data_IF_618454178123
#
_entry.id   IF_618454178123
#
_cell.length_a   1.000
_cell.length_b   1.000
_cell.length_c   1.000
_cell.angle_alpha   90.00
_cell.angle_beta   90.00
_cell.angle_gamma   90.00
#
_symmetry.space_group_name_H-M   'P 1'
#
loop_
_entity.id
_entity.type
_entity.pdbx_description
1 polymer ?
#
# COMPACT_ATOMS: atom_id res chain seq x y z
N UNK A 1 122.10 -46.03 11.46
CA UNK A 1 121.58 -47.51 11.92
C UNK A 1 120.04 -48.21 11.71
N UNK A 2 120.20 -49.50 10.67
CA UNK A 2 118.86 -49.96 11.61
C UNK A 2 117.54 -49.92 10.40
N UNK A 3 117.16 -50.86 9.35
CA UNK A 3 115.89 -50.76 8.94
C UNK A 3 114.96 -50.96 9.46
N UNK A 4 113.67 -50.52 8.51
CA UNK A 4 112.66 -51.83 8.49
C UNK A 4 110.92 -51.79 7.38
N UNK A 5 111.30 -52.42 6.47
CA UNK A 5 109.63 -52.69 5.70
C UNK A 5 108.68 -51.18 5.14
N UNK A 6 108.53 -50.90 3.96
CA UNK A 6 107.44 -51.73 2.89
C UNK A 6 106.01 -51.52 3.04
N UNK A 7 105.78 -50.97 1.91
CA UNK A 7 104.33 -50.77 1.09
C UNK A 7 103.99 -49.33 1.50
N UNK A 8 103.65 -48.74 0.72
CA UNK A 8 103.28 -48.58 -0.66
C UNK A 8 101.91 -49.01 -1.08
N UNK A 9 101.17 -48.19 -1.81
CA UNK A 9 101.21 -46.96 -2.34
C UNK A 9 99.64 -46.56 -2.85
N UNK A 10 100.08 -45.47 -2.98
CA UNK A 10 98.39 -44.92 -3.69
C UNK A 10 98.04 -45.25 -4.99
N UNK A 11 96.30 -44.96 -4.88
CA UNK A 11 95.51 -44.92 -6.20
C UNK A 11 95.11 -45.77 -6.73
N UNK A 12 93.43 -45.00 -6.96
CA UNK A 12 92.18 -46.04 -8.05
C UNK A 12 91.15 -46.85 -7.22
N UNK A 13 90.17 -46.72 -7.32
CA UNK A 13 89.16 -45.85 -7.74
C UNK A 13 87.92 -45.94 -7.57
N UNK A 14 86.55 -45.25 -7.91
CA UNK A 14 84.99 -44.94 -7.93
C UNK A 14 84.33 -45.75 -7.20
N UNK A 15 83.20 -44.71 -6.91
CA UNK A 15 82.05 -45.32 -6.68
C UNK A 15 81.09 -44.80 -5.97
N UNK A 16 79.89 -44.20 -6.01
CA UNK A 16 78.94 -44.26 -6.96
C UNK A 16 77.70 -43.27 -6.35
N UNK A 17 77.36 -42.83 -6.65
CA UNK A 17 75.34 -42.45 -7.11
C UNK A 17 74.69 -41.78 -5.32
N UNK A 18 74.13 -40.86 -5.34
CA UNK A 18 72.58 -40.18 -5.02
C UNK A 18 72.32 -39.70 -3.44
N UNK A 19 72.00 -38.43 -3.44
CA UNK A 19 71.47 -37.89 -3.02
C UNK A 19 71.07 -36.49 -3.00
N UNK A 20 69.75 -36.73 -3.79
CA UNK A 20 68.41 -36.14 -3.95
C UNK A 20 67.87 -35.20 -4.63
N UNK A 21 66.86 -34.49 -4.93
CA UNK A 21 66.51 -33.52 -5.90
C UNK A 21 66.63 -32.16 -5.33
N UNK A 22 67.71 -31.00 -5.91
CA UNK A 22 67.60 -29.88 -5.61
C UNK A 22 66.23 -28.94 -5.88
N UNK A 23 65.65 -28.44 -5.39
CA UNK A 23 64.20 -28.43 -5.11
C UNK A 23 63.82 -27.24 -6.38
N UNK A 24 62.17 -28.08 -6.80
CA UNK A 24 61.84 -27.44 -8.23
C UNK A 24 61.94 -26.00 -7.99
N UNK A 25 62.31 -25.38 -8.97
CA UNK A 25 62.97 -24.10 -9.59
C UNK A 25 60.66 -23.36 -9.74
N UNK A 26 60.57 -22.77 -8.67
CA UNK A 26 59.49 -21.95 -8.80
C UNK A 26 58.83 -21.26 -10.00
N UNK A 27 58.37 -21.94 -10.69
CA UNK A 27 57.66 -21.36 -12.00
C UNK A 27 57.28 -19.93 -11.41
N UNK A 28 57.38 -18.41 -11.93
CA UNK A 28 56.44 -17.50 -11.58
C UNK A 28 55.85 -17.37 -11.56
N UNK A 29 54.82 -18.02 -12.30
CA UNK A 29 54.14 -17.91 -12.36
C UNK A 29 52.83 -18.70 -10.82
N UNK A 30 53.56 -18.97 -10.00
CA UNK A 30 53.20 -19.72 -8.71
C UNK A 30 52.41 -18.76 -7.63
N UNK A 31 52.84 -17.95 -7.55
CA UNK A 31 52.72 -16.57 -6.76
C UNK A 31 51.42 -16.00 -7.09
N UNK A 32 50.99 -15.83 -8.64
CA UNK A 32 49.77 -15.46 -9.00
C UNK A 32 48.51 -16.51 -8.93
N UNK A 33 49.55 -17.93 -8.95
CA UNK A 33 48.42 -19.19 -8.56
C UNK A 33 48.07 -19.02 -7.16
N UNK A 34 48.70 -18.73 -5.82
CA UNK A 34 48.02 -18.83 -4.91
C UNK A 34 47.41 -17.57 -4.40
N UNK A 35 47.74 -17.04 -5.15
CA UNK A 35 46.70 -15.32 -5.08
C UNK A 35 45.14 -16.16 -5.64
N UNK A 36 45.02 -16.71 -6.65
CA UNK A 36 44.55 -16.59 -6.99
C UNK A 36 43.38 -17.74 -6.73
N UNK A 37 44.18 -19.00 -5.96
CA UNK A 37 43.77 -19.85 -4.94
C UNK A 37 42.58 -19.25 -3.73
N UNK A 38 43.46 -18.53 -2.69
CA UNK A 38 42.51 -17.71 -2.04
C UNK A 38 41.64 -16.49 -2.23
N UNK A 39 41.59 -16.34 -3.62
CA UNK A 39 40.18 -15.15 -3.98
C UNK A 39 39.38 -16.66 -4.06
N UNK A 40 39.61 -17.84 -4.98
CA UNK A 40 38.77 -18.79 -5.78
C UNK A 40 37.78 -18.95 -4.16
N UNK A 41 38.73 -19.26 -3.31
CA UNK A 41 37.99 -19.50 -1.76
C UNK A 41 37.50 -18.66 -0.89
N UNK A 42 37.48 -17.51 -1.49
CA UNK A 42 36.64 -16.31 -0.92
C UNK A 42 35.87 -16.25 -1.49
N UNK A 43 35.55 -16.58 -3.52
CA UNK A 43 34.52 -16.80 -3.85
C UNK A 43 33.45 -17.73 -3.24
N UNK A 44 33.84 -18.77 -3.25
CA UNK A 44 33.21 -19.99 -2.91
C UNK A 44 32.45 -19.41 -1.13
N UNK A 45 32.79 -19.06 -0.36
CA UNK A 45 32.43 -18.42 0.89
C UNK A 45 31.11 -17.52 0.97
N UNK A 46 31.37 -16.78 -0.21
CA UNK A 46 30.54 -15.80 -0.43
C UNK A 46 29.45 -16.34 -1.58
N UNK A 47 29.61 -17.41 -2.20
CA UNK A 47 28.62 -18.30 -3.15
C UNK A 47 27.83 -18.91 -2.43
N UNK A 48 28.30 -19.47 -1.24
CA UNK A 48 27.45 -20.39 -0.11
C UNK A 48 26.25 -19.77 0.87
N UNK A 49 27.49 -18.43 1.10
CA UNK A 49 26.36 -17.04 1.51
C UNK A 49 25.30 -16.47 0.93
N UNK A 50 25.41 -16.37 -0.52
CA UNK A 50 24.00 -15.80 -1.71
C UNK A 50 23.49 -17.20 -1.50
N UNK A 51 23.54 -18.46 -1.69
CA UNK A 51 22.71 -19.55 -1.70
C UNK A 51 22.23 -19.68 -0.17
N UNK A 52 22.33 -19.15 0.92
CA UNK A 52 21.89 -19.48 2.09
C UNK A 52 20.69 -18.11 2.01
N UNK A 53 21.26 -17.32 1.92
CA UNK A 53 20.20 -15.83 1.35
C UNK A 53 18.96 -16.41 0.26
N UNK A 54 19.36 -16.65 -0.99
CA UNK A 54 18.34 -16.94 -1.80
C UNK A 54 17.41 -18.14 -1.36
N UNK A 55 17.70 -19.15 -0.65
CA UNK A 55 16.75 -19.73 0.10
C UNK A 55 15.80 -19.40 0.85
N UNK A 56 16.66 -18.19 1.93
CA UNK A 56 15.79 -17.32 2.62
C UNK A 56 14.51 -16.49 2.13
N UNK A 57 15.11 -16.44 1.28
CA UNK A 57 13.55 -15.42 0.03
C UNK A 57 13.08 -16.49 -0.68
N UNK A 58 13.48 -18.13 -1.50
CA UNK A 58 12.43 -18.99 -1.64
C UNK A 58 11.57 -18.73 -0.65
N UNK A 59 11.50 -18.69 0.75
CA UNK A 59 10.33 -19.68 1.52
C UNK A 59 9.36 -17.85 1.68
N UNK A 60 10.14 -16.72 1.88
CA UNK A 60 9.61 -15.53 2.23
C UNK A 60 8.27 -15.22 0.96
N UNK A 61 8.94 -15.84 -0.37
CA UNK A 61 8.10 -15.73 -1.74
C UNK A 61 7.17 -16.64 -1.51
N UNK A 62 7.71 -18.34 -0.75
CA UNK A 62 6.16 -19.00 -0.45
C UNK A 62 4.85 -18.06 0.37
N UNK A 63 5.10 -17.71 0.91
CA UNK A 63 4.67 -16.74 2.71
C UNK A 63 3.89 -15.62 2.09
N UNK A 64 4.69 -14.91 1.24
CA UNK A 64 4.12 -13.80 0.25
C UNK A 64 2.69 -14.38 -0.50
N UNK A 65 2.75 -15.35 -1.38
CA UNK A 65 1.96 -16.13 -2.57
C UNK A 65 0.54 -16.31 -1.30
N UNK A 66 1.02 -17.12 -0.31
CA UNK A 66 -0.11 -17.21 0.73
C UNK A 66 -1.35 -16.41 1.15
N UNK A 67 -0.47 -15.26 1.49
CA UNK A 67 -1.33 -14.09 2.09
C UNK A 67 -1.89 -13.35 0.87
N UNK A 68 -1.15 -13.45 -0.41
CA UNK A 68 -1.75 -12.76 -1.52
C UNK A 68 -3.20 -13.68 -1.93
N UNK A 69 -3.35 -14.85 -1.96
CA UNK A 69 -4.37 -15.69 -2.10
C UNK A 69 -5.47 -15.64 -1.05
N UNK A 70 -5.36 -15.24 0.07
CA UNK A 70 -6.15 -14.91 1.12
C UNK A 70 -6.75 -14.05 1.14
N UNK A 71 -6.01 -12.80 0.39
CA UNK A 71 -6.27 -11.27 0.24
C UNK A 71 -7.43 -11.46 -0.94
N UNK A 72 -6.97 -12.11 -2.10
CA UNK A 72 -7.76 -12.26 -3.11
C UNK A 72 -9.29 -12.98 -2.97
N UNK A 73 -8.81 -13.86 -1.83
CA UNK A 73 -10.62 -14.26 -0.97
C UNK A 73 -11.17 -13.40 -0.68
N UNK A 74 -10.88 -12.94 0.10
CA UNK A 74 -11.01 -11.60 1.18
C UNK A 74 -12.25 -10.84 0.30
N UNK A 75 -11.46 -10.08 -0.70
CA UNK A 75 -11.53 -8.97 -2.10
C UNK A 75 -13.13 -9.65 -2.60
N UNK A 76 -13.13 -11.07 -3.20
CA UNK A 76 -14.26 -11.68 -3.62
C UNK A 76 -15.44 -11.35 -2.81
N UNK A 77 -15.13 -11.63 -1.30
CA UNK A 77 -15.91 -11.66 -0.39
C UNK A 77 -16.61 -10.25 -0.05
N UNK A 78 -15.67 -9.06 -0.10
CA UNK A 78 -16.14 -7.72 -0.18
C UNK A 78 -16.99 -7.36 -1.50
N UNK A 79 -17.23 -8.02 -2.58
CA UNK A 79 -17.15 -7.51 -3.62
C UNK A 79 -18.65 -7.86 -3.71
N UNK A 80 -19.32 -9.09 -3.09
CA UNK A 80 -20.82 -9.97 -2.92
C UNK A 80 -21.14 -9.55 -1.35
N UNK A 81 -20.50 -8.92 -0.50
CA UNK A 81 -21.35 -8.41 0.87
C UNK A 81 -21.54 -6.90 0.58
N UNK A 82 -20.81 -6.07 -0.68
CA UNK A 82 -21.56 -5.23 -1.10
C UNK A 82 -22.64 -5.97 -2.03
N UNK A 83 -24.16 -6.26 -1.41
CA UNK A 83 -25.24 -6.08 -2.29
C UNK A 83 -25.11 -4.85 -2.96
N UNK A 84 -25.64 -4.43 -4.16
CA UNK A 84 -25.84 -3.12 -4.40
C UNK A 84 -27.38 -2.84 -3.79
N UNK A 85 -26.59 -2.10 -2.48
CA UNK A 85 -28.14 -1.15 -1.99
C UNK A 85 -28.54 -0.40 -3.10
N UNK A 86 -29.78 -0.91 -3.49
CA UNK A 86 -30.40 0.32 -5.23
C UNK A 86 -30.59 1.66 -4.37
N UNK A 87 -28.86 2.36 -4.03
CA UNK A 87 -28.52 3.43 -4.70
C UNK A 87 -29.34 3.79 -5.96
N UNK A 88 -30.53 3.69 -6.73
CA UNK A 88 -30.35 4.07 -7.86
C UNK A 88 -29.80 5.54 -8.35
N UNK A 89 -28.84 5.44 -9.03
CA UNK A 89 -27.71 6.42 -9.49
C UNK A 89 -29.15 7.46 -9.94
N UNK A 90 -28.88 8.25 -9.26
CA UNK A 90 -30.17 9.35 -9.64
C UNK A 90 -28.83 10.22 -10.55
N UNK A 91 -29.74 9.84 -12.03
CA UNK A 91 -28.86 10.53 -12.96
C UNK A 91 -29.73 12.01 -13.08
N UNK A 92 -29.38 13.25 -12.73
CA UNK A 92 -30.26 14.30 -13.32
C UNK A 92 -30.44 14.35 -14.82
N UNK A 93 -31.43 14.07 -15.40
CA UNK A 93 -31.34 14.21 -17.17
C UNK A 93 -32.31 15.61 -17.00
N UNK A 94 -31.69 16.53 -18.33
CA UNK A 94 -32.56 17.60 -18.59
C UNK A 94 -33.79 17.74 -18.50
N UNK A 95 -34.30 18.53 -17.23
CA UNK A 95 -35.83 18.62 -17.19
C UNK A 95 -36.74 17.99 -15.74
N UNK A 96 -35.35 16.99 -15.23
CA UNK A 96 -36.26 16.21 -14.27
C UNK A 96 -35.67 17.08 -12.76
N UNK A 97 -36.48 17.17 -12.10
CA UNK A 97 -36.09 17.41 -10.68
C UNK A 97 -36.01 16.24 -9.51
N UNK A 98 -35.11 16.17 -8.69
CA UNK A 98 -34.86 15.10 -8.47
C UNK A 98 -34.82 15.18 -6.56
N UNK A 99 -35.95 15.07 -6.02
CA UNK A 99 -36.37 15.65 -4.74
C UNK A 99 -35.24 14.38 -3.98
N UNK A 100 -34.63 14.89 -3.05
CA UNK A 100 -33.45 14.28 -1.97
C UNK A 100 -33.98 14.61 -0.37
N UNK A 101 -34.90 13.38 -0.25
CA UNK A 101 -34.96 13.46 0.98
C UNK A 101 -33.92 13.09 2.23
N UNK A 102 -33.97 13.41 3.20
CA UNK A 102 -32.94 12.62 4.41
C UNK A 102 -33.57 12.65 6.18
N UNK A 103 -32.81 11.92 6.66
CA UNK A 103 -33.23 12.16 8.50
C UNK A 103 -32.03 12.55 8.99
N UNK A 104 -31.46 13.26 10.05
CA UNK A 104 -30.41 13.71 10.58
C UNK A 104 -30.87 13.51 12.05
N UNK A 105 -29.70 12.97 12.97
CA UNK A 105 -30.29 12.42 14.41
C UNK A 105 -29.31 13.35 15.05
N UNK A 106 -29.89 14.21 16.19
CA UNK A 106 -29.17 14.64 17.44
C UNK A 106 -29.30 14.07 18.58
N UNK A 107 -28.43 14.61 19.83
CA UNK A 107 -28.89 13.71 20.96
C UNK A 107 -28.82 14.94 22.34
N UNK A 108 -29.44 15.08 23.03
CA UNK A 108 -29.12 16.00 23.86
C UNK A 108 -28.06 15.67 25.31
N UNK A 109 -27.25 16.31 25.40
CA UNK A 109 -26.59 16.15 26.66
C UNK A 109 -27.23 15.65 27.92
N UNK A 110 -26.80 14.92 28.59
CA UNK A 110 -27.59 14.59 29.15
C UNK A 110 -28.04 15.64 31.40
N UNK A 111 -26.51 16.77 31.00
CA UNK A 111 -26.76 17.91 32.12
C UNK A 111 -27.49 19.16 31.33
N UNK A 112 -28.75 18.59 30.79
CA UNK A 112 -29.70 19.90 30.53
C UNK A 112 -30.40 20.26 31.71
N UNK A 113 -30.81 21.57 31.96
CA UNK A 113 -30.91 22.08 33.27
C UNK A 113 -32.64 22.22 32.27
N UNK A 114 -33.00 21.91 31.28
CA UNK A 114 -34.42 22.25 31.22
C UNK A 114 -34.97 21.00 29.92
N UNK A 115 -36.23 21.13 29.72
CA UNK A 115 -36.50 19.88 28.76
C UNK A 115 -36.20 20.51 27.08
N UNK A 116 -36.86 21.77 27.58
CA UNK A 116 -36.67 22.76 25.96
C UNK A 116 -35.46 23.11 25.75
N UNK A 117 -34.25 22.72 26.77
CA UNK A 117 -32.84 23.24 26.73
C UNK A 117 -32.30 22.56 25.48
N UNK A 118 -32.53 20.74 26.08
CA UNK A 118 -33.13 19.63 25.84
C UNK A 118 -32.93 19.20 24.13
N UNK A 119 -34.67 19.96 23.85
CA UNK A 119 -34.92 20.01 22.56
C UNK A 119 -34.15 20.80 21.37
N UNK A 120 -33.65 22.04 21.98
CA UNK A 120 -33.19 23.30 21.34
C UNK A 120 -31.50 22.34 20.86
N UNK A 121 -30.92 21.77 21.72
CA UNK A 121 -29.55 21.12 21.39
C UNK A 121 -29.58 20.13 20.78
N UNK A 122 -30.35 19.20 20.79
CA UNK A 122 -30.93 17.97 20.11
C UNK A 122 -31.29 18.28 18.37
N UNK A 123 -32.13 19.59 18.80
CA UNK A 123 -32.81 19.98 17.38
C UNK A 123 -31.52 20.44 16.49
N UNK A 124 -30.53 21.22 16.99
CA UNK A 124 -29.62 21.81 16.21
C UNK A 124 -28.67 20.89 15.69
N UNK A 125 -28.32 19.52 16.71
CA UNK A 125 -27.56 18.32 15.74
C UNK A 125 -28.22 17.68 14.84
N UNK A 126 -29.28 17.05 15.21
CA UNK A 126 -29.94 16.52 13.99
C UNK A 126 -30.02 17.77 12.88
N UNK A 127 -30.27 18.95 12.88
CA UNK A 127 -30.40 19.76 11.54
C UNK A 127 -28.72 20.15 11.09
N UNK A 128 -27.89 20.07 11.93
CA UNK A 128 -26.39 19.70 11.46
C UNK A 128 -26.38 18.53 10.37
N UNK A 129 -26.69 17.51 11.11
CA UNK A 129 -26.58 16.27 10.97
C UNK A 129 -27.42 16.25 9.17
N UNK A 130 -28.14 16.43 9.19
CA UNK A 130 -28.98 16.62 7.96
C UNK A 130 -28.27 17.10 6.97
N UNK A 131 -28.09 18.35 7.32
CA UNK A 131 -27.08 18.99 5.81
C UNK A 131 -25.94 18.71 5.63
N UNK A 132 -25.43 17.77 6.19
CA UNK A 132 -24.21 16.90 6.29
C UNK A 132 -24.51 16.22 5.43
N UNK A 133 -25.84 15.06 5.97
CA UNK A 133 -26.19 13.80 5.19
C UNK A 133 -27.02 14.51 3.47
N UNK A 134 -27.46 15.80 3.52
CA UNK A 134 -27.65 16.51 2.10
C UNK A 134 -26.84 16.96 0.96
N UNK A 135 -25.17 17.06 1.91
CA UNK A 135 -24.70 17.51 1.10
C UNK A 135 -23.24 16.01 0.25
N UNK A 136 -23.68 15.09 1.43
CA UNK A 136 -23.03 13.98 0.95
C UNK A 136 -23.63 13.38 -0.34
N UNK A 137 -25.36 12.69 -0.12
CA UNK A 137 -26.14 12.58 -1.60
C UNK A 137 -26.02 13.91 -2.75
N UNK A 138 -26.00 14.78 -2.15
CA UNK A 138 -25.94 15.95 -3.87
C UNK A 138 -24.61 16.05 -4.47
N UNK A 139 -23.24 15.45 -3.55
CA UNK A 139 -22.20 15.28 -3.92
C UNK A 139 -22.15 13.87 -4.91
N UNK A 140 -23.11 12.92 -4.52
CA UNK A 140 -23.07 11.10 -5.51
C UNK A 140 -23.46 11.64 -6.37
N UNK A 141 -24.45 13.02 -7.16
CA UNK A 141 -25.69 12.70 -7.78
C UNK A 141 -24.76 13.47 -9.50
N UNK A 142 -25.05 12.39 -10.14
CA UNK A 142 -24.30 12.56 -11.57
C UNK A 142 -25.19 13.20 -12.36
N UNK A 143 -24.59 14.02 -13.01
CA UNK A 143 -25.92 14.85 -14.04
C UNK A 143 -25.38 13.83 -15.58
N UNK A 144 -26.70 13.36 -15.83
CA UNK A 144 -26.75 13.06 -17.33
C UNK A 144 -26.33 14.06 -18.35
N UNK A 145 -25.92 14.08 -18.93
CA UNK A 145 -25.38 15.01 -20.19
C UNK A 145 -23.91 14.83 -20.62
N UNK A 146 -24.22 14.79 -22.07
CA UNK A 146 -22.98 14.43 -23.17
C UNK A 146 -22.00 15.61 -22.48
N UNK A 147 -21.08 15.38 -21.37
CA UNK A 147 -19.86 16.12 -21.41
C UNK A 147 -19.37 16.05 -22.66
N UNK A 148 -19.54 16.96 -23.60
CA UNK A 148 -18.40 16.96 -25.07
C UNK A 148 -17.47 17.50 -24.63
N UNK A 149 -16.36 16.58 -24.80
CA UNK A 149 -14.78 16.34 -24.09
C UNK A 149 -13.82 17.45 -24.20
N UNK A 150 -14.43 18.77 -24.54
CA UNK A 150 -14.21 20.09 -24.65
C UNK A 150 -14.41 20.95 -23.47
N UNK A 151 -15.97 20.28 -22.86
CA UNK A 151 -15.52 21.16 -21.41
C UNK A 151 -14.89 20.72 -19.80
N UNK A 152 -14.77 19.40 -19.59
CA UNK A 152 -13.82 18.49 -19.09
C UNK A 152 -11.92 19.50 -19.29
N UNK A 153 -11.80 19.85 -20.46
CA UNK A 153 -10.29 20.45 -20.31
C UNK A 153 -10.24 22.16 -19.94
N UNK A 154 -11.27 22.89 -19.88
CA UNK A 154 -11.64 24.13 -19.26
C UNK A 154 -12.33 24.69 -17.96
N UNK A 155 -13.22 23.54 -17.77
CA UNK A 155 -14.02 24.01 -16.16
C UNK A 155 -13.22 23.33 -14.88
N UNK A 156 -11.93 22.99 -14.67
CA UNK A 156 -11.43 22.29 -13.35
C UNK A 156 -12.35 23.62 -12.24
N UNK A 157 -12.94 24.71 -12.29
CA UNK A 157 -12.98 25.63 -11.06
C UNK A 157 -14.18 25.77 -10.62
N UNK A 158 -15.76 25.57 -11.93
CA UNK A 158 -16.93 25.23 -11.12
C UNK A 158 -17.80 24.57 -10.50
N UNK A 159 -17.70 23.04 -10.69
CA UNK A 159 -18.18 21.86 -9.58
C UNK A 159 -17.72 22.17 -7.88
N UNK A 160 -16.75 22.58 -7.95
CA UNK A 160 -16.38 22.21 -5.83
C UNK A 160 -17.01 23.90 -5.45
N UNK A 161 -17.08 24.79 -6.13
CA UNK A 161 -18.18 26.14 -5.67
C UNK A 161 -19.24 26.00 -5.15
N UNK A 162 -20.24 25.03 -6.61
CA UNK A 162 -21.92 25.30 -6.91
C UNK A 162 -22.07 24.33 -5.78
N UNK A 163 -21.33 23.63 -5.13
CA UNK A 163 -22.13 22.49 -3.68
C UNK A 163 -22.51 23.44 -2.37
N UNK A 164 -21.60 24.16 -2.28
CA UNK A 164 -21.89 24.95 -1.10
C UNK A 164 -23.01 25.96 -0.88
N UNK A 165 -23.86 26.14 -2.19
CA UNK A 165 -24.70 27.07 -2.51
C UNK A 165 -26.14 26.59 -2.92
N UNK A 166 -26.28 25.34 -2.91
CA UNK A 166 -27.58 24.44 -3.46
C UNK A 166 -28.04 23.90 -1.53
N UNK A 167 -27.22 23.63 -1.33
CA UNK A 167 -27.48 23.00 0.23
C UNK A 167 -28.44 24.09 1.20
N UNK A 168 -28.04 25.55 1.06
CA UNK A 168 -29.04 26.47 1.62
C UNK A 168 -30.15 26.22 1.16
N UNK A 169 -30.92 26.22 0.34
CA UNK A 169 -32.40 25.68 0.04
C UNK A 169 -32.84 24.19 0.59
N UNK A 170 -32.72 23.43 1.65
CA UNK A 170 -32.87 22.16 2.34
C UNK A 170 -33.94 22.80 3.26
N UNK A 171 -35.41 22.40 3.06
CA UNK A 171 -36.62 22.74 3.67
C UNK A 171 -36.77 21.51 5.02
N UNK A 172 -36.71 22.13 6.15
CA UNK A 172 -37.18 21.19 6.90
C UNK A 172 -38.74 20.59 7.04
N UNK A 173 -38.98 19.00 6.76
CA UNK A 173 -40.58 18.31 6.37
C UNK A 173 -40.91 18.22 7.70
N UNK A 174 -40.32 17.71 8.74
CA UNK A 174 -40.64 17.14 10.10
C UNK A 174 -39.78 17.13 11.18
N UNK A 175 -39.91 17.28 12.36
CA UNK A 175 -39.29 17.32 13.42
C UNK A 175 -39.48 16.49 14.89
N UNK A 176 -39.52 15.22 14.73
CA UNK A 176 -39.55 14.43 15.77
C UNK A 176 -38.73 14.51 17.38
N UNK A 177 -39.06 14.56 18.52
CA UNK A 177 -37.99 14.46 19.70
C UNK A 177 -38.95 13.72 20.68
N UNK A 178 -38.34 12.31 21.19
CA UNK A 178 -38.49 11.35 21.81
C UNK A 178 -37.10 11.13 22.62
N UNK A 179 -37.28 11.17 24.25
CA UNK A 179 -36.42 10.41 25.19
C UNK A 179 -34.87 10.82 25.08
N UNK A 180 -34.71 11.83 24.44
CA UNK A 180 -33.16 12.66 24.24
C UNK A 180 -33.11 13.06 22.99
N UNK A 181 -33.60 12.40 22.15
CA UNK A 181 -33.00 12.25 20.49
C UNK A 181 -34.07 13.07 19.61
N UNK A 182 -33.52 13.48 18.77
CA UNK A 182 -34.25 14.16 18.07
C UNK A 182 -34.05 13.80 16.58
N UNK A 183 -34.85 13.69 15.87
CA UNK A 183 -34.80 13.55 14.79
C UNK A 183 -35.29 14.61 13.29
N UNK A 184 -34.76 14.79 12.95
CA UNK A 184 -34.69 16.06 11.68
C UNK A 184 -34.76 15.59 9.82
N UNK A 185 -35.93 15.56 9.93
CA UNK A 185 -36.37 14.88 8.08
C UNK A 185 -36.49 16.39 7.35
N UNK A 186 -35.36 16.33 6.34
CA UNK A 186 -35.02 17.52 5.39
C UNK A 186 -35.05 16.79 3.81
N UNK A 187 -35.52 17.89 3.23
CA UNK A 187 -35.30 17.71 1.78
C UNK A 187 -34.76 18.81 1.21
N UNK A 188 -34.65 18.57 0.33
CA UNK A 188 -33.88 19.27 -1.11
C UNK A 188 -34.17 19.19 -2.52
N UNK A 189 -34.57 19.86 -3.39
CA UNK A 189 -35.01 19.80 -4.74
C UNK A 189 -33.79 20.22 -5.54
N UNK A 190 -33.43 19.45 -6.21
CA UNK A 190 -32.11 19.76 -6.97
C UNK A 190 -32.65 19.42 -8.97
N UNK A 191 -32.33 20.39 -9.31
CA UNK A 191 -32.58 20.69 -11.00
C UNK A 191 -31.44 20.91 -11.75
N UNK A 192 -31.27 20.28 -12.71
CA UNK A 192 -30.63 20.17 -13.85
C UNK A 192 -29.81 21.63 -13.93
N UNK A 193 -30.60 22.58 -13.61
CA UNK A 193 -30.32 23.93 -14.35
C UNK A 193 -29.13 24.71 -13.40
N UNK A 194 -29.67 24.17 -12.28
CA UNK A 194 -28.58 24.56 -10.76
C UNK A 194 -26.77 24.11 -11.27
N UNK A 195 -27.01 23.08 -11.91
CA UNK A 195 -25.66 22.50 -12.61
C UNK A 195 -24.78 22.92 -13.84
N UNK A 196 -25.93 23.51 -14.68
CA UNK A 196 -25.62 24.18 -15.91
C UNK A 196 -25.07 25.40 -16.11
N UNK A 197 -23.74 25.64 -15.72
CA UNK A 197 -22.89 27.04 -15.88
C UNK A 197 -21.58 26.71 -16.79
#
# INVERSE_FOLDING_TARGET
MKYSLLLAAFLSASSLVAQTPSAPQTIGNFDKINSLETQVSGIDTKVSSVETQVSGIDTKVTSVEEKLASIESDMANMKTSKKPVKEAEETLSEGSDVLISVTGQGVAPMDTSSPAQAYALAKRAATADAYRLIAEKVKGVRIDGQDLIKNMMVKRSTVRTSVQAMVRNANVVETTFKEGLCEVEMEIVLSHAQFAH
#
